data_IF_313452355252
#
_entry.id   IF_313452355252
#
_cell.length_a   1.000
_cell.length_b   1.000
_cell.length_c   1.000
_cell.angle_alpha   90.00
_cell.angle_beta   90.00
_cell.angle_gamma   90.00
#
_symmetry.space_group_name_H-M   'P 1'
#
loop_
_entity.id
_entity.type
_entity.pdbx_description
1 polymer ?
#
# COMPACT_ATOMS: atom_id res chain seq x y z
N UNK A 1 -6.30 20.73 38.03
CA UNK A 1 -6.11 20.55 36.97
C UNK A 1 -5.97 19.24 36.58
N UNK A 2 -7.47 18.88 36.58
CA UNK A 2 -7.69 17.66 35.92
C UNK A 2 -6.83 17.06 34.76
N UNK A 3 -6.05 15.63 34.64
CA UNK A 3 -6.00 15.39 33.48
C UNK A 3 -6.76 14.33 32.56
N UNK A 4 -7.58 13.98 32.90
CA UNK A 4 -8.85 13.37 32.26
C UNK A 4 -9.42 13.63 32.06
N UNK A 5 -9.29 15.07 30.99
CA UNK A 5 -10.32 15.63 29.86
C UNK A 5 -9.72 14.01 28.46
N UNK A 6 -10.86 13.31 28.55
CA UNK A 6 -10.93 12.21 27.36
C UNK A 6 -10.62 12.90 26.10
N UNK A 7 -9.43 12.63 25.01
CA UNK A 7 -8.89 13.01 23.99
C UNK A 7 -10.29 13.39 23.16
N UNK A 8 -10.91 14.54 23.08
CA UNK A 8 -11.80 15.07 21.71
C UNK A 8 -12.29 13.68 21.16
N UNK A 9 -13.15 13.37 21.00
CA UNK A 9 -13.55 11.89 20.50
C UNK A 9 -13.82 12.12 19.29
N UNK A 10 -12.91 11.56 18.58
CA UNK A 10 -12.52 11.49 17.24
C UNK A 10 -13.40 10.65 16.48
N UNK A 11 -14.93 11.66 16.26
CA UNK A 11 -15.98 10.89 15.54
C UNK A 11 -15.72 10.38 14.43
N UNK A 12 -14.37 9.74 13.77
CA UNK A 12 -14.31 9.41 12.44
C UNK A 12 -13.74 7.68 12.99
N UNK A 13 -12.93 7.50 14.19
CA UNK A 13 -12.57 6.46 15.25
C UNK A 13 -13.76 5.88 15.57
N UNK A 14 -15.10 6.33 16.15
CA UNK A 14 -15.89 5.76 16.63
C UNK A 14 -16.78 5.35 15.72
N UNK A 15 -16.85 5.77 14.14
CA UNK A 15 -17.85 5.62 13.25
C UNK A 15 -17.50 3.92 12.78
N UNK A 16 -18.33 3.19 13.50
CA UNK A 16 -18.75 1.79 12.92
C UNK A 16 -18.58 0.96 11.01
N UNK A 17 -17.59 -0.08 11.49
CA UNK A 17 -17.34 -0.04 9.58
C UNK A 17 -18.12 -1.30 9.44
N UNK A 18 -19.19 -1.25 8.57
CA UNK A 18 -19.88 -2.49 7.76
C UNK A 18 -18.59 -3.81 7.39
N UNK A 19 -18.33 -4.38 7.81
CA UNK A 19 -17.70 -5.47 6.76
C UNK A 19 -18.49 -6.58 6.41
N UNK A 20 -19.59 -6.81 6.82
CA UNK A 20 -20.60 -7.75 6.10
C UNK A 20 -21.89 -6.93 4.66
N UNK A 21 -21.41 -6.14 4.71
CA UNK A 21 -22.11 -5.74 3.10
C UNK A 21 -21.62 -6.16 1.98
N UNK A 22 -22.93 -6.80 1.04
CA UNK A 22 -22.49 -7.86 -0.09
C UNK A 22 -22.07 -6.60 -1.43
N UNK A 23 -21.69 -5.90 -1.17
CA UNK A 23 -21.29 -4.37 -1.95
C UNK A 23 -20.16 -4.81 -2.80
N UNK A 24 -20.15 -5.33 -4.19
CA UNK A 24 -19.24 -6.02 -4.98
C UNK A 24 -17.69 -4.53 -4.80
N UNK A 25 -16.93 -4.93 -4.72
CA UNK A 25 -15.43 -4.29 -4.87
C UNK A 25 -16.13 -2.77 -5.29
N UNK A 26 -15.82 -1.90 -4.90
CA UNK A 26 -15.65 -0.56 -6.14
C UNK A 26 -14.87 -0.76 -6.72
N UNK A 27 -13.03 -1.43 -6.04
CA UNK A 27 -12.02 -0.88 -7.03
C UNK A 27 -11.58 -2.33 -7.21
N UNK A 28 -10.91 -2.28 -8.29
CA UNK A 28 -9.76 -4.14 -8.61
C UNK A 28 -9.22 -4.36 -7.23
N UNK A 29 -8.82 -5.69 -7.01
CA UNK A 29 -7.90 -6.11 -5.99
C UNK A 29 -6.70 -5.49 -6.21
N UNK A 30 -6.40 -5.32 -7.54
CA UNK A 30 -4.89 -4.76 -7.99
C UNK A 30 -5.11 -3.77 -8.59
N UNK A 31 -4.45 -2.63 -8.37
CA UNK A 31 -4.42 -1.48 -9.30
C UNK A 31 -3.06 -0.98 -9.99
N UNK A 32 -3.28 -0.15 -10.89
CA UNK A 32 -2.10 -0.25 -11.81
C UNK A 32 -0.80 0.41 -11.07
N UNK A 33 -0.97 1.16 -10.11
CA UNK A 33 0.04 1.95 -8.99
C UNK A 33 0.83 0.68 -7.95
N UNK A 34 0.00 0.09 -8.11
CA UNK A 34 0.74 -1.65 -6.81
C UNK A 34 1.52 -2.26 -8.20
N UNK A 35 1.94 -2.19 -9.16
CA UNK A 35 2.71 -2.38 -10.14
C UNK A 35 3.76 -1.29 -10.51
N UNK A 36 5.08 -1.43 -10.54
CA UNK A 36 6.32 -1.00 -11.01
C UNK A 36 5.90 -0.09 -11.85
N UNK A 37 4.77 0.19 -13.15
CA UNK A 37 4.40 0.24 -13.65
C UNK A 37 3.58 2.14 -13.47
N UNK A 38 3.03 1.32 -12.49
CA UNK A 38 2.61 2.54 -11.98
C UNK A 38 3.28 4.09 -11.67
N UNK A 39 4.30 3.38 -10.95
CA UNK A 39 5.69 4.12 -10.39
C UNK A 39 6.33 4.70 -11.28
N UNK A 40 6.15 4.59 -12.70
CA UNK A 40 7.04 5.10 -14.13
C UNK A 40 8.33 4.13 -14.42
N UNK A 41 8.57 2.93 -14.04
CA UNK A 41 9.55 2.47 -14.72
C UNK A 41 8.52 1.63 -15.72
N UNK A 42 9.82 2.01 -16.64
CA UNK A 42 9.43 1.17 -18.18
C UNK A 42 9.51 -0.05 -18.00
N UNK A 43 8.85 -1.22 -18.65
CA UNK A 43 8.83 -2.37 -19.07
C UNK A 43 10.61 -2.64 -19.79
N UNK A 44 11.49 -2.68 -18.95
CA UNK A 44 12.74 -3.09 -19.37
C UNK A 44 13.22 -4.81 -18.82
N UNK A 45 13.89 -5.58 -19.61
CA UNK A 45 14.41 -6.32 -18.78
C UNK A 45 14.55 -6.33 -18.06
N UNK A 46 15.05 -6.79 -16.30
CA UNK A 46 15.31 -6.48 -15.19
C UNK A 46 17.12 -7.01 -15.51
N UNK A 47 16.62 -8.15 -16.45
CA UNK A 47 17.95 -9.13 -16.18
C UNK A 47 19.72 -8.26 -16.18
N UNK A 48 19.85 -7.04 -17.32
CA UNK A 48 20.79 -6.64 -17.82
C UNK A 48 20.73 -5.11 -16.30
N UNK A 49 20.59 -4.81 -15.68
CA UNK A 49 20.46 -3.91 -14.39
C UNK A 49 21.00 -4.86 -13.33
N UNK A 50 20.41 -6.41 -13.20
CA UNK A 50 20.68 -7.47 -12.11
C UNK A 50 21.81 -7.79 -12.34
N UNK A 51 22.09 -7.85 -13.46
CA UNK A 51 23.90 -8.26 -13.89
C UNK A 51 24.62 -7.53 -13.69
N UNK A 52 24.61 -5.65 -13.99
CA UNK A 52 25.44 -5.12 -13.67
C UNK A 52 25.64 -4.92 -12.34
N UNK A 53 24.06 -5.16 -11.39
CA UNK A 53 24.36 -5.13 -10.15
C UNK A 53 24.86 -6.23 -9.07
N UNK A 54 25.04 -7.33 -9.92
CA UNK A 54 25.38 -9.02 -9.19
C UNK A 54 26.93 -8.25 -8.21
N UNK A 55 26.40 -8.90 -7.05
CA UNK A 55 27.03 -8.57 -5.60
C UNK A 55 28.69 -10.05 -6.13
N UNK A 56 29.65 -9.22 -5.32
CA UNK A 56 30.74 -10.15 -5.61
C UNK A 56 30.93 -11.41 -5.22
N UNK A 57 30.16 -11.82 -4.90
CA UNK A 57 30.14 -13.30 -4.01
C UNK A 57 29.33 -14.32 -5.09
N UNK A 58 28.56 -13.58 -5.66
CA UNK A 58 27.79 -14.71 -6.74
C UNK A 58 29.39 -15.02 -8.06
N UNK A 59 29.36 -16.02 -8.26
CA UNK A 59 30.14 -16.78 -8.94
C UNK A 59 30.09 -18.58 -8.57
#
# INVERSE_FOLDING_TARGET
MDILDEPERDNDAEREVDFESEEAPVLPDQTRDDTERGWGERSHSNDDRLLEDRPPHWD
#
